data_IF_072141647671
#
_entry.id   IF_072141647671
#
_cell.length_a   1.000
_cell.length_b   1.000
_cell.length_c   1.000
_cell.angle_alpha   90.00
_cell.angle_beta   90.00
_cell.angle_gamma   90.00
#
_symmetry.space_group_name_H-M   'P 1'
#
loop_
_entity.id
_entity.type
_entity.pdbx_description
1 polymer ?
#
# COMPACT_ATOMS: atom_id res chain seq x y z
N UNK A 1 21.56 3.49 -18.86
CA UNK A 1 22.45 2.71 -18.25
C UNK A 1 23.01 3.25 -16.68
N UNK A 2 23.07 4.52 -16.39
CA UNK A 2 22.94 4.94 -15.51
C UNK A 2 21.54 5.69 -14.81
N UNK A 3 20.87 5.91 -15.65
CA UNK A 3 19.01 6.28 -15.05
C UNK A 3 18.75 4.53 -13.99
N UNK A 4 18.66 3.17 -14.93
CA UNK A 4 18.17 2.43 -14.16
C UNK A 4 19.47 2.20 -13.04
N UNK A 5 20.62 1.97 -12.86
CA UNK A 5 21.44 2.29 -12.14
C UNK A 5 20.56 2.92 -10.46
N UNK A 6 20.67 3.92 -10.92
CA UNK A 6 20.01 5.12 -10.12
C UNK A 6 18.67 5.08 -9.17
N UNK A 7 17.81 4.65 -10.37
CA UNK A 7 16.16 3.88 -9.89
C UNK A 7 15.83 2.63 -9.30
N UNK A 8 17.24 1.55 -9.32
CA UNK A 8 17.24 0.59 -8.74
C UNK A 8 17.65 1.07 -7.18
N UNK A 9 19.13 1.34 -7.13
CA UNK A 9 19.41 1.85 -5.74
C UNK A 9 18.46 2.74 -4.59
N UNK A 10 17.72 3.64 -5.57
CA UNK A 10 16.46 3.88 -4.36
C UNK A 10 15.32 2.97 -4.34
N UNK A 11 15.20 2.40 -5.23
CA UNK A 11 14.03 1.37 -4.92
C UNK A 11 14.57 0.18 -3.63
N UNK A 12 15.70 0.14 -3.66
CA UNK A 12 16.62 -1.08 -2.34
C UNK A 12 16.79 0.38 -1.19
N UNK A 13 17.00 1.07 -1.24
CA UNK A 13 17.00 2.20 0.35
C UNK A 13 15.48 1.94 0.57
N UNK A 14 14.21 2.30 0.01
CA UNK A 14 13.36 2.47 0.55
C UNK A 14 12.65 0.75 0.85
N UNK A 15 12.83 -0.13 0.24
CA UNK A 15 12.74 -0.85 1.01
C UNK A 15 13.39 -1.58 1.99
N UNK A 16 14.68 -1.36 2.34
CA UNK A 16 15.44 -1.39 3.86
C UNK A 16 14.61 -0.23 4.26
N UNK A 17 14.39 0.50 4.24
CA UNK A 17 13.47 1.44 5.04
C UNK A 17 11.67 0.62 5.52
N UNK A 18 11.60 -0.02 4.80
CA UNK A 18 10.45 -1.07 4.97
C UNK A 18 10.87 -1.69 6.04
N UNK A 19 11.46 -3.01 5.59
CA UNK A 19 11.92 -3.61 6.73
C UNK A 19 12.35 -3.29 7.93
N UNK A 20 13.24 -2.44 7.74
CA UNK A 20 13.51 -1.51 9.19
C UNK A 20 12.28 -1.19 10.17
N UNK A 21 11.49 -0.71 9.29
CA UNK A 21 9.99 -0.28 10.36
C UNK A 21 9.12 -1.40 10.53
N UNK A 22 9.31 -2.70 9.63
CA UNK A 22 8.93 -3.77 10.42
C UNK A 22 9.80 -4.27 11.74
N UNK A 23 11.05 -3.87 11.56
CA UNK A 23 12.16 -4.49 12.59
C UNK A 23 11.41 -3.58 13.84
N UNK A 24 10.88 -2.89 14.27
CA UNK A 24 10.39 -2.16 14.87
C UNK A 24 9.50 -2.54 15.81
N UNK A 25 8.81 -3.61 15.80
CA UNK A 25 8.04 -4.53 16.69
C UNK A 25 8.92 -5.65 17.94
N UNK A 26 10.52 -6.11 16.82
CA UNK A 26 11.12 -6.96 17.69
C UNK A 26 12.23 -5.92 18.78
N UNK A 27 12.92 -4.88 18.17
CA UNK A 27 13.57 -3.77 18.83
C UNK A 27 13.07 -3.16 19.66
N UNK A 28 12.33 -2.25 19.60
CA UNK A 28 11.37 -1.44 20.73
C UNK A 28 10.63 -2.24 21.61
N UNK A 29 9.58 -3.45 21.47
CA UNK A 29 8.87 -4.36 21.93
C UNK A 29 7.58 -3.77 21.74
N UNK A 30 7.37 -3.22 20.62
CA UNK A 30 6.04 -2.15 21.05
C UNK A 30 4.80 -2.44 21.50
N UNK A 31 4.48 -3.84 21.17
CA UNK A 31 2.90 -4.34 21.50
C UNK A 31 2.71 -3.89 23.21
N UNK A 32 4.42 -4.32 24.22
CA UNK A 32 4.60 -3.86 25.95
C UNK A 32 4.87 -2.34 25.96
N UNK A 33 5.47 -1.85 24.89
CA UNK A 33 6.12 -0.57 25.09
C UNK A 33 4.76 0.83 25.19
N UNK A 34 4.08 0.41 23.95
CA UNK A 34 3.25 1.23 24.08
C UNK A 34 2.00 0.77 24.62
N UNK A 35 1.61 0.26 25.70
CA UNK A 35 0.69 -0.19 26.39
C UNK A 35 0.33 0.64 27.34
N UNK A 36 1.38 1.41 27.93
CA UNK A 36 1.75 2.73 28.65
C UNK A 36 0.72 3.51 27.92
N UNK A 37 1.16 3.92 26.41
CA UNK A 37 0.08 4.95 26.53
C UNK A 37 -1.22 4.63 25.68
N UNK A 38 -2.12 3.63 26.02
CA UNK A 38 -3.00 3.21 26.16
C UNK A 38 -3.66 2.70 24.62
N UNK A 39 -4.26 1.51 24.84
CA UNK A 39 -4.91 0.38 23.72
C UNK A 39 -5.00 1.39 22.78
N UNK A 40 -5.51 2.36 22.57
CA UNK A 40 -6.19 3.55 21.24
C UNK A 40 -4.40 3.74 20.71
N UNK A 41 -3.69 4.57 21.11
CA UNK A 41 -2.43 5.12 20.78
C UNK A 41 -2.04 3.82 20.20
N UNK A 42 -1.68 2.76 20.97
CA UNK A 42 -0.85 1.60 20.73
C UNK A 42 -1.37 1.11 19.45
N UNK A 43 -2.79 1.10 19.17
CA UNK A 43 -3.55 0.52 17.83
C UNK A 43 -3.03 1.90 16.75
N UNK A 44 -3.34 3.02 16.70
CA UNK A 44 -3.01 3.91 15.75
C UNK A 44 -1.41 3.75 15.76
N UNK A 45 -0.84 4.21 16.16
CA UNK A 45 1.30 3.74 16.20
C UNK A 45 1.31 2.64 15.55
N UNK A 46 0.73 1.45 15.73
CA UNK A 46 1.28 0.08 15.03
C UNK A 46 -0.13 0.06 13.66
N UNK A 47 -0.77 0.84 13.39
CA UNK A 47 -0.93 1.23 12.29
C UNK A 47 -0.79 1.97 11.78
N UNK A 48 0.11 3.33 11.78
CA UNK A 48 0.37 4.11 10.86
C UNK A 48 1.93 3.49 10.60
N UNK A 49 2.65 2.76 11.52
CA UNK A 49 3.71 1.90 11.05
C UNK A 49 3.61 0.69 9.96
N UNK A 50 2.68 0.39 9.91
CA UNK A 50 2.60 -0.61 8.89
C UNK A 50 2.15 -0.01 7.71
N UNK A 51 1.12 0.72 7.63
CA UNK A 51 0.93 1.60 6.39
C UNK A 51 2.27 2.92 6.01
N UNK A 52 2.90 3.11 6.59
CA UNK A 52 4.35 3.34 6.58
C UNK A 52 5.44 2.79 5.48
N UNK A 53 5.09 1.53 6.66
CA UNK A 53 6.06 0.56 5.51
C UNK A 53 5.34 0.43 4.02
N UNK A 54 4.06 -0.18 4.13
CA UNK A 54 3.07 -0.06 3.12
C UNK A 54 3.68 1.13 1.77
N UNK A 55 3.62 1.86 2.23
CA UNK A 55 3.74 3.45 1.26
C UNK A 55 5.27 3.39 0.81
N UNK A 56 6.31 2.84 1.69
CA UNK A 56 8.30 2.52 1.73
C UNK A 56 7.97 1.42 0.17
N UNK A 57 6.78 0.21 0.67
CA UNK A 57 6.98 -0.70 -0.47
C UNK A 57 6.50 -0.43 -1.89
N UNK A 58 5.80 0.29 -2.09
CA UNK A 58 4.75 1.26 -2.76
C UNK A 58 5.52 2.08 -3.43
N UNK A 59 6.78 2.96 -3.40
CA UNK A 59 7.29 3.56 -3.67
C UNK A 59 8.27 3.16 -4.27
N UNK A 60 9.11 1.72 -3.75
CA UNK A 60 10.34 0.97 -4.22
C UNK A 60 9.43 0.75 -5.47
N UNK A 61 8.24 -0.16 -5.49
CA UNK A 61 7.41 -0.98 -6.45
C UNK A 61 7.64 -0.02 -7.42
N UNK A 62 7.25 1.09 -7.74
CA UNK A 62 7.04 2.30 -8.46
C UNK A 62 8.34 2.50 -9.13
N UNK A 63 9.56 2.89 -8.44
CA UNK A 63 10.65 3.19 -8.87
C UNK A 63 11.38 1.90 -10.07
N UNK A 64 10.52 0.78 -9.24
CA UNK A 64 11.04 -0.15 -10.64
C UNK A 64 10.24 -0.44 -11.58
N UNK A 65 8.86 -0.45 -11.50
CA UNK A 65 8.08 -0.17 -12.57
C UNK A 65 7.75 0.40 -13.79
N UNK A 66 8.21 2.08 -13.21
CA UNK A 66 8.24 2.89 -13.91
C UNK A 66 9.69 2.71 -15.20
N UNK A 67 10.30 1.75 -14.91
CA UNK A 67 10.94 0.99 -16.30
C UNK A 67 10.09 0.80 -17.31
N UNK A 68 8.88 0.26 -16.95
CA UNK A 68 7.90 -0.13 -17.67
C UNK A 68 6.98 0.74 -18.37
N UNK A 69 6.55 1.15 -19.44
CA UNK A 69 5.13 1.54 -19.15
C UNK A 69 3.91 0.68 -18.80
N UNK A 70 3.34 0.78 -17.79
CA UNK A 70 1.93 0.72 -17.52
C UNK A 70 0.86 1.69 -16.89
N UNK A 71 -0.17 1.65 -17.67
CA UNK A 71 -1.04 1.90 -17.12
C UNK A 71 -1.77 1.55 -15.50
N UNK A 72 -2.51 2.12 -14.59
CA UNK A 72 -2.64 1.50 -13.35
C UNK A 72 -1.84 1.25 -12.23
N UNK A 73 -0.39 1.46 -11.75
CA UNK A 73 0.32 1.22 -10.94
C UNK A 73 -0.41 2.05 -9.34
N UNK A 74 -0.82 2.87 -9.39
CA UNK A 74 -1.44 4.16 -8.45
C UNK A 74 -2.94 3.46 -8.06
N UNK A 75 -3.46 3.31 -9.18
CA UNK A 75 -4.79 3.03 -8.81
C UNK A 75 -5.01 1.55 -7.78
N UNK A 76 -3.93 0.76 -8.09
CA UNK A 76 -3.37 -0.64 -7.53
C UNK A 76 -2.84 -0.59 -6.10
N UNK A 77 -1.93 0.48 -6.11
CA UNK A 77 -1.73 1.05 -4.80
C UNK A 77 -2.24 1.60 -4.41
N UNK A 78 -3.17 2.63 -4.30
CA UNK A 78 -4.44 2.49 -3.42
C UNK A 78 -5.25 1.43 -3.59
N UNK A 79 -5.79 1.16 -3.91
CA UNK A 79 -6.77 -0.29 -2.96
C UNK A 79 -5.89 -1.32 -2.17
N UNK A 80 -4.85 -1.65 -2.72
CA UNK A 80 -3.99 -2.70 -1.76
C UNK A 80 -3.42 -1.44 -0.56
N UNK A 81 -3.53 -0.50 -0.46
CA UNK A 81 -3.33 0.44 0.84
C UNK A 81 -4.76 0.84 1.65
N UNK A 82 -5.82 0.87 1.06
CA UNK A 82 -7.26 0.74 1.25
C UNK A 82 -7.68 -0.83 2.04
N UNK A 83 -7.70 -1.43 1.22
CA UNK A 83 -7.36 -3.01 1.88
C UNK A 83 -6.35 -3.52 2.80
N UNK A 84 -5.42 -3.46 3.25
CA UNK A 84 -4.59 -3.29 4.04
C UNK A 84 -4.99 -2.18 5.39
N UNK A 85 -5.76 -1.33 5.10
CA UNK A 85 -6.35 -0.32 6.41
C UNK A 85 -7.40 -1.15 6.95
N UNK A 86 -8.25 -1.81 6.20
CA UNK A 86 -9.56 -2.30 6.30
C UNK A 86 -9.24 -3.68 7.26
N UNK A 87 -7.75 -4.43 7.13
CA UNK A 87 -7.67 -5.43 7.58
C UNK A 87 -6.99 -5.28 8.86
N UNK A 88 -6.07 -3.94 8.90
CA UNK A 88 -5.24 -4.13 10.33
C UNK A 88 -6.36 -3.31 11.45
N UNK A 89 -7.26 -2.46 10.84
CA UNK A 89 -8.56 -2.35 11.68
C UNK A 89 -8.88 -2.81 12.94
N UNK A 90 -9.57 -4.36 12.19
CA UNK A 90 -9.74 -5.21 13.29
C UNK A 90 -8.79 -6.00 14.22
N UNK A 91 -7.56 -5.81 13.76
CA UNK A 91 -6.46 -6.66 14.20
C UNK A 91 -5.85 -5.86 15.44
N UNK A 92 -5.99 -4.57 15.12
CA UNK A 92 -5.26 -3.59 15.83
C UNK A 92 -5.52 -2.84 17.05
N UNK A 93 -7.04 -2.71 17.06
CA UNK A 93 -8.17 -1.88 17.74
C UNK A 93 -9.15 -2.91 17.94
N UNK A 94 -10.05 -2.78 19.05
CA UNK A 94 -10.66 -3.11 19.88
C UNK A 94 -12.22 -3.24 18.84
N UNK A 95 -12.67 -4.89 18.38
CA UNK A 95 -13.96 -4.88 17.93
C UNK A 95 -14.96 -4.67 17.97
N UNK A 96 -15.11 -3.11 18.30
CA UNK A 96 -16.32 -2.43 18.52
C UNK A 96 -17.13 -2.21 17.53
N UNK A 97 -18.58 -1.97 16.93
CA UNK A 97 -19.01 -2.21 16.13
C UNK A 97 -18.70 -0.65 14.88
N UNK A 98 -18.39 0.36 15.96
CA UNK A 98 -17.63 1.61 14.90
C UNK A 98 -15.93 1.70 14.48
N UNK A 99 -15.64 -0.07 15.17
CA UNK A 99 -14.18 -0.29 14.39
C UNK A 99 -14.55 -0.81 12.78
N UNK A 100 -15.69 -1.99 13.01
CA UNK A 100 -16.46 -2.62 11.89
C UNK A 100 -17.23 -1.69 10.36
N UNK A 101 -17.50 -0.65 10.95
CA UNK A 101 -18.08 0.67 10.57
C UNK A 101 -17.11 1.07 10.06
N UNK A 102 -15.72 1.23 10.34
CA UNK A 102 -14.61 2.40 9.90
C UNK A 102 -13.69 1.28 9.07
N UNK A 103 -13.80 0.01 8.86
CA UNK A 103 -13.56 -0.86 8.37
C UNK A 103 -14.14 -1.13 7.05
N UNK A 104 -15.54 -1.22 7.08
CA UNK A 104 -16.38 -1.40 6.00
C UNK A 104 -16.10 -0.16 5.47
N UNK A 105 -15.99 1.38 5.28
CA UNK A 105 -16.10 2.42 4.69
C UNK A 105 -14.25 1.99 4.02
N UNK A 106 -13.49 1.56 4.91
CA UNK A 106 -11.98 1.26 4.21
C UNK A 106 -11.95 0.20 2.66
N UNK A 107 -13.16 -0.95 3.05
CA UNK A 107 -12.87 -1.93 2.48
C UNK A 107 -13.79 -1.12 0.75
N UNK A 108 -14.67 -0.26 1.24
CA UNK A 108 -15.08 0.25 -0.20
C UNK A 108 -14.51 1.22 -0.65
N UNK A 109 -13.74 2.26 0.20
CA UNK A 109 -12.43 2.82 -0.32
C UNK A 109 -11.59 1.82 -1.51
N UNK A 110 -11.09 0.76 -1.11
CA UNK A 110 -10.58 -0.67 -2.16
C UNK A 110 -11.34 -0.77 -3.06
N UNK A 111 -12.57 -1.44 -2.87
CA UNK A 111 -13.40 -1.57 -4.03
C UNK A 111 -13.48 -0.66 -5.17
N UNK A 112 -13.42 0.68 -4.58
CA UNK A 112 -13.69 1.84 -5.27
C UNK A 112 -12.28 2.17 -6.62
N UNK A 113 -10.95 2.01 -5.87
CA UNK A 113 -9.63 1.96 -6.62
C UNK A 113 -9.50 0.82 -7.32
N UNK A 114 -10.02 -0.28 -6.55
CA UNK A 114 -10.17 -1.66 -7.03
C UNK A 114 -11.28 -1.66 -8.85
N UNK A 115 -11.88 -0.87 -8.68
CA UNK A 115 -12.88 -0.51 -10.01
C UNK A 115 -11.96 0.30 -10.96
N UNK A 116 -11.82 1.25 -10.37
CA UNK A 116 -10.73 2.27 -11.38
C UNK A 116 -9.77 1.69 -12.26
N UNK A 117 -9.12 0.44 -11.31
CA UNK A 117 -7.89 -0.05 -12.07
C UNK A 117 -8.32 -0.78 -13.11
N UNK A 118 -9.42 -1.80 -13.10
CA UNK A 118 -10.63 -2.97 -14.30
C UNK A 118 -10.39 -1.73 -15.00
N UNK A 119 -11.24 -0.66 -14.87
CA UNK A 119 -11.54 0.67 -15.75
C UNK A 119 -10.44 0.61 -16.82
N UNK A 120 -9.31 1.21 -16.04
CA UNK A 120 -8.24 1.94 -16.52
C UNK A 120 -7.66 0.27 -17.55
N UNK A 121 -7.51 -0.52 -17.29
CA UNK A 121 -7.11 -1.58 -17.69
C UNK A 121 -7.72 -1.82 -19.26
N UNK A 122 -9.07 -1.69 -18.52
CA UNK A 122 -9.68 -2.07 -19.96
C UNK A 122 -9.64 -0.66 -21.28
N UNK A 123 -9.97 0.45 -20.53
CA UNK A 123 -9.81 1.05 -21.88
C UNK A 123 -8.10 1.46 -22.33
N UNK A 124 -7.14 0.48 -21.53
CA UNK A 124 -5.55 0.55 -22.32
C UNK A 124 -5.61 -1.09 -23.30
N UNK A 125 -6.60 -1.71 -22.89
CA UNK A 125 -6.46 -2.70 -24.11
C UNK A 125 -7.48 -2.35 -25.09
N UNK A 126 -8.35 -1.54 -25.06
CA UNK A 126 -9.44 -1.70 -26.10
C UNK A 126 -8.73 -0.29 -27.49
N UNK A 127 -7.97 0.49 -27.01
CA UNK A 127 -7.05 1.55 -27.38
C UNK A 127 -6.12 0.23 -28.30
N UNK A 128 -5.31 -0.63 -27.43
CA UNK A 128 -4.21 -0.78 -28.09
C UNK A 128 -5.20 -2.04 -29.42
N UNK A 129 -6.41 -2.55 -29.70
CA UNK A 129 -6.98 -3.10 -29.99
C UNK A 129 -6.98 -2.33 -31.66
N UNK A 130 -7.57 -1.16 -31.21
CA UNK A 130 -7.81 -0.26 -32.71
C UNK A 130 -6.59 0.33 -33.06
N UNK A 131 -5.61 0.07 -32.46
CA UNK A 131 -4.34 0.92 -33.00
C UNK A 131 -3.61 -0.64 -34.01
N UNK A 132 -3.86 -1.45 -33.90
CA UNK A 132 -3.10 -2.80 -35.02
C UNK A 132 -3.93 -2.77 -36.37
N UNK A 133 -3.35 -1.96 -37.12
CA UNK A 133 -3.49 -2.28 -38.80
C UNK A 133 -4.37 -3.00 -38.99
N UNK A 134 -5.18 -3.36 -39.43
CA UNK A 134 -5.88 -4.11 -40.53
C UNK A 134 -4.80 -4.94 -41.51
N UNK A 135 -4.05 -6.37 -41.36
CA UNK A 135 -3.31 -7.03 -42.25
C UNK A 135 -4.24 -7.48 -43.55
#
# INVERSE_FOLDING_TARGET
MHQTLSTSLSALYDLGFALFHLTFWRWFKWPRSLEKSGRLNQGITQTLNVMLSYVFVVYAASLVLAATPSQGPLALAGSGFWLLRAIAQPVLFARTRLSWILAAVFALGAGLHAISYVDSAKVGADALSSAKPLS
#
